data_IF_290062444370
#
_entry.id   IF_290062444370
#
_cell.length_a   1.000
_cell.length_b   1.000
_cell.length_c   1.000
_cell.angle_alpha   90.00
_cell.angle_beta   90.00
_cell.angle_gamma   90.00
#
_symmetry.space_group_name_H-M   'P 1'
#
loop_
_entity.id
_entity.type
_entity.pdbx_description
1 polymer ?
#
# COMPACT_ATOMS: atom_id res chain seq x y z
N UNK A 1 1.46 8.60 16.52
CA UNK A 1 0.67 7.49 16.78
C UNK A 1 0.15 6.43 15.89
N UNK A 2 -0.75 6.65 15.40
CA UNK A 2 -1.74 6.23 14.32
C UNK A 2 -1.19 6.09 12.46
N UNK A 3 -0.07 7.14 12.40
CA UNK A 3 0.25 7.23 11.09
C UNK A 3 1.41 6.52 10.68
N UNK A 4 2.62 6.39 12.33
CA UNK A 4 3.61 5.25 12.53
C UNK A 4 3.11 3.90 12.78
N UNK A 5 1.78 3.62 13.60
CA UNK A 5 1.28 1.90 13.22
C UNK A 5 0.93 1.59 12.04
N UNK A 6 0.60 2.72 11.24
CA UNK A 6 0.35 1.81 9.09
C UNK A 6 1.73 1.88 8.76
N UNK A 7 2.95 2.97 8.99
CA UNK A 7 4.11 3.03 8.43
C UNK A 7 4.68 1.31 9.10
N UNK A 8 4.74 1.09 9.90
CA UNK A 8 5.21 0.04 10.58
C UNK A 8 4.96 -1.58 10.35
N UNK A 9 3.12 -1.27 9.99
CA UNK A 9 2.29 -2.43 9.23
C UNK A 9 2.19 -2.64 7.69
N UNK A 10 2.86 -1.26 7.20
CA UNK A 10 2.98 -1.25 5.70
C UNK A 10 4.40 -1.76 5.23
N UNK A 11 4.92 -1.61 5.78
CA UNK A 11 7.10 -2.14 5.02
C UNK A 11 6.98 -3.35 6.32
N UNK A 12 5.95 -3.87 6.49
CA UNK A 12 5.73 -4.80 7.68
C UNK A 12 6.70 -5.52 9.09
N UNK A 13 7.73 -4.39 9.08
CA UNK A 13 7.83 -4.03 10.81
C UNK A 13 7.85 -4.49 11.72
N UNK A 14 6.48 -4.71 11.15
CA UNK A 14 5.86 -5.41 12.99
C UNK A 14 5.07 -6.33 12.18
N UNK A 15 5.92 -8.11 12.75
CA UNK A 15 4.84 -9.55 12.83
C UNK A 15 3.91 -8.77 13.66
N UNK A 16 2.46 -9.25 13.47
CA UNK A 16 1.55 -9.07 13.44
C UNK A 16 0.92 -10.51 14.45
N UNK A 17 1.78 -11.01 15.76
CA UNK A 17 1.61 -11.96 16.29
C UNK A 17 0.14 -12.66 16.03
N UNK A 18 -0.20 -13.69 15.11
CA UNK A 18 -1.39 -14.44 14.75
C UNK A 18 -2.10 -14.02 13.06
N UNK A 19 -1.26 -13.35 12.97
CA UNK A 19 -1.55 -13.39 11.31
C UNK A 19 -0.47 -14.19 10.62
N UNK A 20 -1.08 -14.84 9.51
CA UNK A 20 -0.42 -15.58 8.54
C UNK A 20 0.97 -14.73 8.03
N UNK A 21 2.08 -15.54 8.74
CA UNK A 21 3.57 -14.60 7.90
C UNK A 21 3.47 -14.69 6.45
N UNK A 22 2.79 -13.59 6.22
CA UNK A 22 3.16 -13.02 4.75
C UNK A 22 4.21 -11.91 4.88
N UNK A 23 5.63 -12.37 4.35
CA UNK A 23 6.92 -11.77 4.25
C UNK A 23 6.34 -10.60 3.32
N UNK A 24 7.47 -9.00 3.59
CA UNK A 24 7.55 -8.20 2.57
C UNK A 24 7.41 -8.71 1.13
N UNK A 25 8.12 -9.52 0.83
CA UNK A 25 8.00 -10.47 -0.84
C UNK A 25 6.86 -11.03 -0.67
N UNK A 26 5.95 -11.56 -0.19
CA UNK A 26 4.96 -12.31 -0.77
C UNK A 26 3.69 -12.30 -0.93
N UNK A 27 2.77 -10.93 -0.40
CA UNK A 27 2.06 -10.36 -1.25
C UNK A 27 1.85 -8.81 -1.60
N UNK A 28 1.97 -8.38 -2.35
CA UNK A 28 2.51 -6.85 -2.53
C UNK A 28 1.42 -5.98 -2.47
N UNK A 29 1.52 -4.52 -1.74
CA UNK A 29 0.90 -3.85 -1.01
C UNK A 29 -0.47 -3.89 -0.99
N UNK A 30 -1.05 -3.67 -2.76
CA UNK A 30 -2.05 -3.30 -3.30
C UNK A 30 -2.98 -4.46 -3.38
N UNK A 31 -2.30 -5.72 -3.63
CA UNK A 31 -2.79 -6.54 -3.74
C UNK A 31 -3.35 -7.77 -2.23
N UNK A 32 -2.57 -7.05 -1.64
CA UNK A 32 -2.53 -7.88 -0.36
C UNK A 32 -3.86 -7.00 1.15
N UNK A 33 -3.75 -5.37 0.13
CA UNK A 33 -5.28 -4.84 1.25
C UNK A 33 -6.31 -5.13 0.08
N UNK A 34 -6.68 -5.27 -1.08
CA UNK A 34 -7.56 -6.55 -1.81
C UNK A 34 -8.22 -7.37 -1.01
N UNK A 35 -7.13 -8.06 -0.75
CA UNK A 35 -7.38 -9.79 -0.40
C UNK A 35 -7.92 -9.76 0.84
N UNK A 36 -7.66 -8.93 1.86
CA UNK A 36 -7.71 -8.51 3.47
C UNK A 36 -9.21 -8.24 3.30
N UNK A 37 -9.19 -6.99 2.53
CA UNK A 37 -10.27 -6.64 2.47
C UNK A 37 -12.03 -7.70 1.63
N UNK A 38 -11.55 -8.27 1.01
CA UNK A 38 -12.45 -9.53 0.24
C UNK A 38 -12.84 -10.80 1.42
N UNK A 39 -11.29 -10.81 2.80
CA UNK A 39 -11.54 -11.81 3.75
C UNK A 39 -12.54 -11.18 4.23
N UNK A 40 -12.61 -9.31 4.75
CA UNK A 40 -13.39 -9.12 6.24
C UNK A 40 -14.70 -9.18 5.34
N UNK A 41 -14.90 -8.88 4.04
CA UNK A 41 -16.35 -8.69 3.42
C UNK A 41 -16.99 -9.69 3.45
N UNK A 42 -16.29 -11.06 3.75
CA UNK A 42 -17.19 -11.98 3.88
C UNK A 42 -17.37 -12.57 5.65
N UNK A 43 -16.86 -12.22 5.96
CA UNK A 43 -16.84 -12.56 7.63
C UNK A 43 -18.02 -11.34 8.63
N UNK A 44 -17.78 -9.98 8.52
CA UNK A 44 -18.27 -8.63 9.19
C UNK A 44 -18.74 -7.69 8.32
N UNK A 45 -19.79 -7.01 8.44
CA UNK A 45 -19.94 -6.05 7.85
C UNK A 45 -19.44 -4.71 8.38
N UNK A 46 -19.58 -5.05 9.66
CA UNK A 46 -18.98 -3.96 10.49
C UNK A 46 -17.68 -3.28 10.56
N UNK A 47 -16.91 -4.67 10.46
CA UNK A 47 -15.35 -4.74 10.48
C UNK A 47 -15.64 -4.02 9.17
N UNK A 48 -16.28 -4.40 7.82
CA UNK A 48 -15.71 -3.55 6.65
C UNK A 48 -16.00 -2.04 6.37
N UNK A 49 -16.64 -1.99 7.44
CA UNK A 49 -17.20 -0.38 7.38
C UNK A 49 -15.71 0.13 8.06
N UNK A 50 -15.18 -0.47 8.82
CA UNK A 50 -14.02 0.47 9.45
C UNK A 50 -12.95 0.11 8.71
N UNK A 51 -12.62 -1.19 8.06
CA UNK A 51 -12.01 -1.69 7.46
C UNK A 51 -11.50 -0.43 6.38
N UNK A 52 -12.84 0.15 5.45
CA UNK A 52 -13.24 0.96 4.38
C UNK A 52 -13.16 2.72 4.89
N UNK A 53 -13.05 2.73 5.97
CA UNK A 53 -12.49 4.66 6.99
C UNK A 53 -11.76 4.31 7.06
N UNK A 54 -10.80 3.42 7.32
CA UNK A 54 -9.30 3.57 7.38
C UNK A 54 -8.40 3.87 6.00
N UNK A 55 -8.87 2.69 5.36
CA UNK A 55 -8.68 3.05 3.66
C UNK A 55 -8.66 4.52 2.89
N UNK A 56 -9.86 4.92 3.13
CA UNK A 56 -10.32 5.84 2.92
C UNK A 56 -9.45 7.19 3.42
N UNK A 57 -9.26 7.14 5.22
CA UNK A 57 -8.64 8.02 5.38
C UNK A 57 -6.99 8.05 5.08
N UNK A 58 -6.45 6.78 5.11
CA UNK A 58 -4.90 7.04 3.92
C UNK A 58 -5.27 7.38 2.63
N UNK A 59 -6.07 7.07 2.04
CA UNK A 59 -5.91 7.82 0.71
C UNK A 59 -6.34 9.44 1.15
N UNK A 60 -6.47 9.79 1.83
CA UNK A 60 -6.81 11.29 2.05
C UNK A 60 -5.48 12.07 2.40
N UNK A 61 -4.68 10.89 3.34
CA UNK A 61 -3.55 11.51 3.59
C UNK A 61 -2.58 11.56 2.39
N UNK A 62 -3.01 10.05 1.49
CA UNK A 62 -1.40 10.37 0.77
C UNK A 62 -2.00 11.12 -0.74
N UNK A 63 -3.06 11.63 -0.79
CA UNK A 63 -3.72 12.65 -1.28
C UNK A 63 -3.26 14.42 -1.18
N UNK A 64 -3.54 14.19 0.11
CA UNK A 64 -2.93 15.60 0.87
C UNK A 64 -1.32 16.20 -0.02
N UNK A 65 -0.35 15.02 -0.04
CA UNK A 65 1.26 14.64 -0.07
C UNK A 65 1.46 15.88 -1.18
N UNK A 66 2.69 16.34 -0.90
CA UNK A 66 3.20 17.72 -2.03
C UNK A 66 3.77 16.67 -3.14
N UNK A 67 2.76 16.07 -4.23
CA UNK A 67 3.36 15.38 -4.93
C UNK A 67 2.90 15.90 -6.06
N UNK A 68 3.47 16.45 -7.18
CA UNK A 68 2.91 17.10 -8.19
C UNK A 68 1.69 16.58 -9.46
N UNK A 69 0.99 15.06 -9.05
CA UNK A 69 0.25 14.98 -9.61
C UNK A 69 -0.78 14.36 -9.00
N UNK A 70 -0.69 14.73 -7.17
CA UNK A 70 -2.04 14.84 -6.54
C UNK A 70 -2.54 15.61 -6.53
N UNK A 71 -3.43 15.50 -5.30
CA UNK A 71 -4.20 16.99 -4.84
C UNK A 71 -4.03 17.78 -4.36
N UNK A 72 -2.68 17.57 -3.21
CA UNK A 72 -1.62 18.12 -2.58
C UNK A 72 -0.53 18.59 -3.12
N UNK A 73 0.05 18.15 -4.36
CA UNK A 73 0.66 18.70 -5.29
C UNK A 73 0.18 20.34 -5.75
N UNK A 74 -0.97 20.55 -5.85
CA UNK A 74 -2.08 21.72 -6.10
C UNK A 74 -1.45 22.88 -5.01
N UNK A 75 -2.15 22.00 -3.88
CA UNK A 75 -1.81 22.66 -2.92
C UNK A 75 -0.77 23.52 -2.13
N UNK A 76 0.60 22.63 -2.51
CA UNK A 76 2.15 22.98 -2.18
C UNK A 76 2.02 24.05 -2.88
N UNK A 77 2.05 23.75 -4.36
CA UNK A 77 2.39 25.37 -5.24
C UNK A 77 1.49 26.40 -4.52
N UNK A 78 -0.06 26.29 -4.58
CA UNK A 78 -0.41 27.69 -4.07
C UNK A 78 0.42 27.70 -2.47
N UNK A 79 0.60 27.37 -1.82
CA UNK A 79 1.15 27.09 -0.17
C UNK A 79 2.26 27.98 -0.79
N UNK A 80 3.32 27.36 -1.53
CA UNK A 80 4.57 28.23 -1.91
C UNK A 80 4.43 29.72 -2.61
N UNK A 81 3.30 29.91 -3.65
CA UNK A 81 2.72 31.28 -3.87
C UNK A 81 2.18 32.48 -2.99
N UNK A 82 1.35 31.63 -2.36
CA UNK A 82 0.86 32.51 -1.04
C UNK A 82 1.88 32.86 -0.37
N UNK A 83 3.27 32.40 -0.15
CA UNK A 83 4.52 32.78 0.92
C UNK A 83 5.35 33.58 -0.10
N UNK A 84 5.52 33.46 -1.44
CA UNK A 84 5.73 33.78 -2.56
C UNK A 84 5.94 35.33 -2.73
N UNK A 85 4.39 35.21 -2.83
CA UNK A 85 3.58 36.80 -3.21
C UNK A 85 4.03 37.25 -4.72
N UNK A 86 4.20 36.04 -5.42
CA UNK A 86 4.40 36.17 -6.75
C UNK A 86 4.09 35.30 -7.83
N UNK A 87 3.19 34.48 -8.89
CA UNK A 87 3.04 33.17 -9.21
C UNK A 87 3.48 32.85 -9.96
N UNK A 88 3.89 31.63 -9.67
CA UNK A 88 5.01 30.44 -10.84
C UNK A 88 4.35 31.11 -12.19
N UNK A 89 5.56 30.56 -12.71
CA UNK A 89 5.37 30.87 -14.22
C UNK A 89 4.84 29.50 -14.99
N UNK A 90 3.78 30.12 -15.83
CA UNK A 90 3.41 28.62 -16.55
C UNK A 90 3.84 27.78 -17.06
N UNK A 91 5.29 27.75 -17.74
CA UNK A 91 5.82 27.08 -17.67
C UNK A 91 6.45 25.76 -16.69
N UNK A 92 6.99 27.07 -15.78
CA UNK A 92 7.51 25.95 -14.74
C UNK A 92 6.85 25.23 -14.18
N UNK A 93 5.26 25.41 -13.88
CA UNK A 93 4.29 25.34 -13.25
C UNK A 93 3.57 23.78 -13.88
N UNK A 94 3.49 23.95 -15.36
CA UNK A 94 3.31 22.74 -16.54
C UNK A 94 4.32 21.71 -16.38
N UNK A 95 5.66 22.14 -16.56
CA UNK A 95 6.69 21.15 -16.60
C UNK A 95 6.81 20.23 -15.43
N UNK A 96 6.61 20.71 -13.84
CA UNK A 96 6.64 20.07 -13.06
C UNK A 96 5.39 19.04 -12.61
N UNK A 97 4.20 19.47 -12.80
CA UNK A 97 3.51 18.71 -13.10
C UNK A 97 3.05 17.62 -13.77
N UNK A 98 3.90 18.03 -15.27
CA UNK A 98 4.02 16.93 -16.47
C UNK A 98 5.19 15.75 -15.77
N UNK A 99 6.47 16.19 -15.79
CA UNK A 99 7.20 15.05 -14.79
C UNK A 99 6.67 14.43 -13.68
N UNK A 100 5.80 15.11 -12.71
CA UNK A 100 5.38 14.36 -11.45
C UNK A 100 4.46 13.32 -12.00
N UNK A 101 3.95 13.44 -13.14
CA UNK A 101 2.73 12.76 -13.35
C UNK A 101 3.78 11.58 -14.10
N UNK A 102 4.74 12.00 -14.96
CA UNK A 102 5.05 10.88 -16.30
C UNK A 102 6.11 9.78 -14.75
N UNK A 103 6.65 10.38 -13.88
CA UNK A 103 7.40 9.42 -12.75
C UNK A 103 6.40 8.77 -11.74
N UNK A 104 4.92 9.55 -11.70
CA UNK A 104 3.89 8.87 -11.05
C UNK A 104 3.69 7.93 -11.86
N UNK A 105 3.26 7.12 -13.55
CA UNK A 105 2.61 7.08 -14.13
C UNK A 105 4.40 5.47 -13.90
N UNK A 106 5.07 5.90 -14.31
CA UNK A 106 6.24 4.90 -14.42
C UNK A 106 6.21 4.43 -12.96
N UNK A 107 5.81 4.64 -11.59
CA UNK A 107 6.01 3.98 -10.23
C UNK A 107 4.92 3.00 -10.71
N UNK A 108 3.74 3.35 -11.33
CA UNK A 108 2.21 2.66 -11.13
C UNK A 108 2.81 1.66 -12.29
N UNK A 109 3.70 1.75 -13.35
CA UNK A 109 3.99 0.30 -13.96
C UNK A 109 5.20 -0.59 -13.37
N UNK A 110 6.27 0.18 -12.30
CA UNK A 110 7.20 -0.72 -11.91
C UNK A 110 6.23 -1.72 -10.68
N UNK A 111 5.25 -0.79 -9.52
CA UNK A 111 4.48 -1.47 -8.82
C UNK A 111 3.73 -2.65 -9.54
N UNK A 112 3.06 -2.51 -10.43
CA UNK A 112 2.25 -3.39 -10.97
C UNK A 112 2.83 -4.80 -11.75
N UNK A 113 4.07 -4.49 -12.19
CA UNK A 113 4.71 -5.39 -12.58
C UNK A 113 5.41 -6.03 -11.39
N UNK A 114 5.62 -5.10 -10.34
CA UNK A 114 6.14 -6.28 -9.33
C UNK A 114 4.60 -6.97 -8.90
N UNK A 115 3.57 -6.63 -8.90
CA UNK A 115 2.54 -7.28 -8.45
C UNK A 115 2.30 -8.62 -9.23
N UNK A 116 1.98 -8.66 -10.35
CA UNK A 116 1.92 -9.00 -11.43
C UNK A 116 3.26 -10.81 -11.10
N UNK A 117 4.34 -10.29 -10.66
CA UNK A 117 5.15 -11.22 -10.88
C UNK A 117 5.03 -12.11 -9.68
N UNK A 118 4.40 -11.16 -9.12
CA UNK A 118 4.00 -11.51 -7.09
C UNK A 118 3.38 -12.83 -7.42
N UNK A 119 1.79 -12.84 -8.57
CA UNK A 119 0.57 -13.50 -8.59
C UNK A 119 1.63 -15.02 -9.53
N UNK A 120 1.99 -13.98 -10.42
CA UNK A 120 2.50 -15.64 -11.72
C UNK A 120 3.79 -16.79 -10.77
N UNK A 121 4.78 -16.08 -9.85
CA UNK A 121 5.48 -16.40 -9.22
C UNK A 121 5.07 -17.26 -8.25
N UNK A 122 3.87 -17.54 -7.71
CA UNK A 122 3.20 -19.04 -7.45
C UNK A 122 3.77 -19.52 -5.78
N UNK A 123 4.66 -18.46 -5.05
CA UNK A 123 4.81 -18.40 -3.91
C UNK A 123 3.75 -18.52 -2.98
N UNK A 124 3.01 -19.57 -3.02
CA UNK A 124 1.65 -20.04 -1.95
C UNK A 124 2.62 -21.20 -1.58
N UNK A 125 3.72 -20.71 -0.49
CA UNK A 125 4.28 -21.92 0.08
C UNK A 125 3.35 -22.96 1.14
N UNK A 126 2.55 -23.71 0.58
CA UNK A 126 1.17 -24.28 1.58
C UNK A 126 2.09 -25.73 1.71
N UNK A 127 3.62 -25.74 1.32
CA UNK A 127 4.22 -26.92 1.65
C UNK A 127 4.91 -27.06 3.02
N UNK A 128 4.56 -26.03 4.20
CA UNK A 128 5.32 -26.39 5.41
C UNK A 128 4.04 -26.89 6.46
N UNK A 129 2.62 -26.78 5.76
CA UNK A 129 2.29 -27.47 6.94
C UNK A 129 1.83 -28.99 7.09
N UNK A 130 2.24 -29.73 5.33
CA UNK A 130 2.14 -31.01 5.54
C UNK A 130 3.72 -31.77 6.33
N UNK A 131 4.37 -31.03 6.19
CA UNK A 131 5.64 -31.74 7.31
C UNK A 131 5.70 -31.65 8.91
N UNK A 132 4.60 -30.93 8.81
CA UNK A 132 4.50 -30.55 10.15
C UNK A 132 3.81 -31.53 11.13
N UNK A 133 3.01 -31.98 10.25
CA UNK A 133 1.35 -33.17 11.03
C UNK A 133 2.45 -34.16 10.01
N UNK A 134 3.08 -34.47 9.24
CA UNK A 134 3.82 -36.19 9.00
C UNK A 134 4.93 -36.34 10.12
N UNK A 135 5.12 -34.98 10.72
CA UNK A 135 6.37 -35.58 11.95
C UNK A 135 5.85 -35.80 13.33
N UNK A 136 4.89 -34.95 13.65
CA UNK A 136 4.14 -35.21 14.98
C UNK A 136 3.24 -37.14 14.95
N UNK A 137 3.20 -37.09 13.56
CA UNK A 137 1.99 -38.94 13.30
C UNK A 137 3.19 -39.50 13.71
N UNK A 138 4.49 -39.28 13.13
CA UNK A 138 5.78 -40.57 13.21
C UNK A 138 6.58 -40.62 14.57
N UNK A 139 6.44 -39.21 15.42
CA UNK A 139 7.10 -39.24 16.97
C UNK A 139 5.81 -39.82 17.92
N UNK A 140 4.63 -40.14 17.30
CA UNK A 140 3.39 -40.55 17.86
C UNK A 140 3.61 -42.01 17.74
N UNK A 141 4.13 -42.94 17.28
CA UNK A 141 4.50 -44.32 16.89
C UNK A 141 5.38 -44.54 16.85
#
# INVERSE_FOLDING_TARGET
QLAQGFWNNVTGAKKVAGAPNVGIGDVHGVLAVIKIGADIARQDWNQLFIFTILISMDLAIINLMPYPALDGGHLAFMTIELIRGRPMGERAHGEIIKWGFISLLFLMAVIMVNDISALMTGKLDLKKKDQVEQKVDKEAK
#
